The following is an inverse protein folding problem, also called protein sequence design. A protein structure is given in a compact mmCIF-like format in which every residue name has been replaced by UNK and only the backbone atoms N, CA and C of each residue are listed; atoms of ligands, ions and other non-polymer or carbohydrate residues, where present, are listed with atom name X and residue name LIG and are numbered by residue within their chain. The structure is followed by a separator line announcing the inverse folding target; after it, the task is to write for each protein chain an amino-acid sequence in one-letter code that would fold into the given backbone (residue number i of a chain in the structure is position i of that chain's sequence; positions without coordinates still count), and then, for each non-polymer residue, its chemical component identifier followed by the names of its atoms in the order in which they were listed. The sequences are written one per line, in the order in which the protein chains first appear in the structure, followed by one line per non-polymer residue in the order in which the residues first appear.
data_IF_545378302022
#
_entry.id   IF_545378302022
#
_cell.length_a   1.000
_cell.length_b   1.000
_cell.length_c   1.000
_cell.angle_alpha   90.00
_cell.angle_beta   90.00
_cell.angle_gamma   90.00
#
_symmetry.space_group_name_H-M   'P 1'
#
loop_
_entity.id
_entity.type
_entity.pdbx_description
1 polymer ?
#
# COMPACT_ATOMS: atom_id res chain seq x y z
N UNK A 1 8.15 8.55 -10.08
CA UNK A 1 8.00 9.28 -11.65
C UNK A 1 6.65 7.98 -12.08
N UNK A 2 5.71 8.19 -12.97
CA UNK A 2 4.69 7.14 -13.51
C UNK A 2 5.42 6.42 -14.57
N UNK A 3 5.11 5.19 -14.42
CA UNK A 3 5.49 4.34 -16.01
C UNK A 3 3.85 4.40 -16.76
N UNK A 4 4.01 4.05 -17.83
CA UNK A 4 2.99 4.33 -18.69
C UNK A 4 1.75 3.02 -18.19
N UNK A 5 2.05 2.16 -17.01
CA UNK A 5 0.96 1.81 -16.26
C UNK A 5 -0.30 2.44 -15.01
N UNK A 6 0.51 3.20 -14.73
CA UNK A 6 0.20 4.31 -14.01
C UNK A 6 0.52 3.67 -12.49
N UNK A 7 1.84 2.80 -12.80
CA UNK A 7 2.95 2.88 -11.20
C UNK A 7 3.91 4.07 -11.14
N UNK A 8 4.03 4.03 -10.13
CA UNK A 8 4.56 5.06 -8.75
C UNK A 8 6.30 4.13 -8.66
N UNK A 9 7.30 4.61 -9.44
CA UNK A 9 8.60 4.12 -8.97
C UNK A 9 9.59 5.11 -8.14
N UNK A 10 9.70 4.95 -6.95
CA UNK A 10 10.03 5.34 -6.08
C UNK A 10 11.56 4.89 -5.49
N UNK A 11 12.54 6.08 -5.44
CA UNK A 11 14.01 5.40 -5.53
C UNK A 11 14.34 5.99 -4.49
N UNK A 12 15.10 5.27 -3.18
CA UNK A 12 15.85 6.19 -1.89
C UNK A 12 17.01 5.99 -2.31
N UNK A 13 17.45 6.73 -0.90
CA UNK A 13 19.00 7.23 -1.09
C UNK A 13 20.03 6.15 -1.48
N UNK A 14 19.60 4.57 -1.14
CA UNK A 14 20.49 3.39 -0.93
C UNK A 14 19.51 2.70 -1.95
N UNK A 15 19.54 3.85 -3.05
CA UNK A 15 18.81 2.88 -4.42
C UNK A 15 18.13 1.70 -4.24
N UNK A 16 17.29 1.69 -3.42
CA UNK A 16 16.34 0.63 -3.03
C UNK A 16 15.30 1.50 -3.97
N UNK A 17 14.38 0.27 -4.87
CA UNK A 17 13.34 0.68 -5.45
C UNK A 17 11.42 -0.03 -5.12
N UNK A 18 10.93 1.10 -4.69
CA UNK A 18 9.34 1.21 -4.15
C UNK A 18 8.89 0.92 -5.32
N UNK A 19 8.07 0.25 -6.34
CA UNK A 19 7.05 0.66 -7.06
C UNK A 19 5.06 0.73 -6.27
N UNK A 20 4.61 1.42 -6.50
CA UNK A 20 2.92 1.61 -6.04
C UNK A 20 2.28 1.75 -7.22
N UNK A 21 1.04 1.50 -7.07
CA UNK A 21 -0.15 1.81 -7.69
C UNK A 21 -1.50 2.15 -7.20
N UNK A 22 -1.71 3.23 -7.39
CA UNK A 22 -2.62 3.68 -6.47
C UNK A 22 -2.83 3.92 -5.12
N UNK A 23 -1.18 3.93 -4.65
CA UNK A 23 -0.79 3.79 -3.08
C UNK A 23 -0.48 2.53 -2.30
N UNK A 24 -0.49 1.60 -3.71
CA UNK A 24 -0.38 0.12 -2.63
C UNK A 24 0.86 -0.18 -3.13
N UNK A 25 1.76 -0.53 -2.55
CA UNK A 25 3.40 -1.47 -2.60
C UNK A 25 3.07 -2.40 -3.63
N UNK A 26 3.45 -2.51 -4.90
CA UNK A 26 3.12 -3.60 -5.57
C UNK A 26 4.79 -4.38 -6.01
N UNK A 27 5.64 -3.92 -5.43
CA UNK A 27 6.70 -4.65 -5.94
C UNK A 27 7.99 -3.64 -5.25
N UNK A 28 9.03 -4.20 -4.85
CA UNK A 28 9.93 -3.91 -4.66
C UNK A 28 11.37 -4.72 -4.69
N UNK A 29 12.33 -3.63 -4.90
CA UNK A 29 14.11 -4.01 -5.23
C UNK A 29 14.66 -3.31 -4.06
N UNK A 30 15.00 -4.56 -3.01
CA UNK A 30 15.69 -3.72 -1.60
C UNK A 30 17.14 -4.99 -1.40
N UNK A 31 17.63 -4.49 -0.37
CA UNK A 31 18.94 -5.57 -0.27
C UNK A 31 18.82 -6.82 -0.10
N UNK A 32 17.40 -7.20 0.41
CA UNK A 32 16.95 -8.58 1.09
C UNK A 32 15.79 -9.48 0.44
N UNK A 33 15.09 -9.53 0.89
CA UNK A 33 13.81 -9.95 0.72
C UNK A 33 12.83 -9.11 -0.17
N UNK A 34 11.65 -9.60 -1.34
CA UNK A 34 11.47 -8.28 -1.86
C UNK A 34 9.95 -8.80 -2.20
N UNK A 35 9.33 -7.97 -2.66
CA UNK A 35 7.91 -8.48 -2.80
C UNK A 35 7.91 -8.44 -4.66
N UNK A 36 7.75 -9.36 -5.10
CA UNK A 36 7.93 -9.43 -6.40
C UNK A 36 6.69 -8.97 -7.52
N UNK A 37 5.30 -9.72 -7.32
CA UNK A 37 3.85 -8.97 -7.95
C UNK A 37 3.04 -9.34 -7.19
N UNK A 38 2.07 -8.30 -7.69
CA UNK A 38 0.32 -8.69 -6.63
C UNK A 38 -0.48 -8.57 -8.34
N UNK A 39 -1.10 -8.94 -7.93
CA UNK A 39 -2.31 -9.51 -9.21
C UNK A 39 -3.47 -9.07 -8.80
N UNK A 40 -4.89 -8.86 -10.16
CA UNK A 40 -5.55 -8.21 -9.81
C UNK A 40 -5.72 -7.13 -9.10
N UNK A 41 -4.80 -6.20 -9.59
CA UNK A 41 -4.81 -4.58 -9.31
C UNK A 41 -5.98 -3.68 -9.97
N UNK A 42 -6.91 -4.27 -11.27
CA UNK A 42 -7.96 -3.51 -11.78
C UNK A 42 -9.17 -3.44 -10.68
N UNK A 43 -9.33 -4.47 -9.43
CA UNK A 43 -10.06 -4.69 -8.56
C UNK A 43 -9.84 -4.14 -7.24
N UNK A 44 -8.71 -3.37 -6.80
CA UNK A 44 -8.03 -2.79 -5.57
C UNK A 44 -8.73 -1.65 -5.44
N UNK A 45 -9.52 -2.18 -4.35
CA UNK A 45 -10.34 -0.50 -3.71
C UNK A 45 -9.82 0.65 -3.34
N UNK A 46 -8.52 0.65 -3.40
CA UNK A 46 -7.42 1.86 -3.09
C UNK A 46 -7.26 2.70 -4.57
N UNK A 47 -8.27 1.95 -5.49
CA UNK A 47 -8.02 3.00 -7.15
C UNK A 47 -9.74 4.20 -6.65
N UNK A 48 -10.01 4.06 -5.60
CA UNK A 48 -11.01 5.10 -5.46
C UNK A 48 -11.54 5.04 -3.73
N UNK A 49 -10.03 4.99 -2.97
CA UNK A 49 -10.23 5.21 -1.46
C UNK A 49 -11.56 5.69 -0.80
N UNK A 50 -12.36 6.74 -1.16
CA UNK A 50 -13.53 7.42 -0.86
C UNK A 50 -14.19 6.53 -0.86
N UNK A 51 -14.74 5.47 -1.68
CA UNK A 51 -15.67 4.73 -2.05
C UNK A 51 -15.94 3.42 -1.24
N UNK A 52 -14.94 3.41 -0.56
CA UNK A 52 -14.56 1.97 0.16
C UNK A 52 -15.65 2.04 1.32
N UNK A 53 -16.51 1.15 1.66
CA UNK A 53 -17.28 1.03 2.92
C UNK A 53 -16.97 -0.18 3.79
N UNK A 54 -17.00 -0.18 5.16
CA UNK A 54 -16.94 -1.16 6.41
C UNK A 54 -17.05 -2.80 5.54
N UNK A 55 -16.16 -3.54 5.31
CA UNK A 55 -16.44 -4.85 5.34
C UNK A 55 -16.18 -4.69 3.72
N UNK A 56 -16.25 -3.95 2.60
CA UNK A 56 -15.28 -4.45 1.26
C UNK A 56 -14.45 -4.98 1.49
N UNK A 57 -14.06 -5.68 0.68
CA UNK A 57 -13.07 -6.80 0.75
C UNK A 57 -12.13 -7.15 -0.33
N UNK A 58 -11.49 -7.58 -0.99
CA UNK A 58 -10.19 -8.05 -2.14
C UNK A 58 -9.35 -9.32 -2.16
N UNK A 59 -9.40 -10.04 -3.03
CA UNK A 59 -8.65 -10.89 -3.00
C UNK A 59 -7.68 -10.85 -4.17
N UNK A 60 -6.33 -11.69 -3.86
CA UNK A 60 -5.39 -11.36 -4.84
C UNK A 60 -4.21 -12.20 -4.73
N UNK A 61 -3.51 -13.01 -5.83
CA UNK A 61 -2.55 -13.40 -5.18
C UNK A 61 -0.89 -12.90 -5.02
N UNK A 62 -0.43 -13.01 -4.06
CA UNK A 62 1.21 -12.17 -3.87
C UNK A 62 2.11 -13.41 -4.18
N UNK A 63 2.95 -12.34 -4.81
CA UNK A 63 4.40 -13.31 -4.96
C UNK A 63 5.61 -12.67 -4.26
N UNK A 64 6.94 -12.92 -3.77
CA UNK A 64 7.73 -12.82 -2.64
C UNK A 64 8.71 -13.64 -2.57
N UNK A 65 9.78 -12.88 -2.30
CA UNK A 65 11.51 -13.68 -2.36
C UNK A 65 11.71 -13.40 -0.56
N UNK A 66 11.63 -14.83 -0.17
CA UNK A 66 12.11 -15.23 1.29
C UNK A 66 13.37 -16.42 1.41
N UNK A 67 14.78 -15.92 2.06
CA UNK A 67 15.19 -16.29 1.78
C UNK A 67 16.13 -17.00 0.65
N UNK A 68 15.90 -16.16 -0.32
CA UNK A 68 15.98 -16.27 -2.14
C UNK A 68 15.18 -17.48 -2.17
N UNK A 69 14.25 -17.31 -1.85
CA UNK A 69 12.94 -18.89 -2.67
C UNK A 69 11.92 -17.34 -3.06
N UNK A 70 11.30 -18.25 -4.08
CA UNK A 70 9.90 -17.38 -4.23
C UNK A 70 8.60 -18.38 -3.83
N UNK A 71 7.92 -17.64 -3.12
CA UNK A 71 6.80 -17.83 -2.73
C UNK A 71 5.94 -16.78 -2.88
N UNK A 72 3.99 -17.57 -3.11
CA UNK A 72 3.32 -17.16 -3.10
C UNK A 72 2.42 -17.63 -2.79
N UNK A 73 0.94 -16.36 -2.56
CA UNK A 73 -0.31 -16.79 -1.67
C UNK A 73 -1.25 -16.01 -2.17
N UNK A 74 -2.27 -16.49 -2.28
CA UNK A 74 -3.53 -16.12 -1.97
C UNK A 74 -3.98 -15.02 -0.79
N UNK A 75 -4.20 -13.78 -0.82
CA UNK A 75 -4.43 -12.66 0.26
C UNK A 75 -5.61 -12.50 0.20
N UNK A 76 -6.05 -12.21 1.17
CA UNK A 76 -7.76 -11.95 1.43
C UNK A 76 -8.04 -10.59 2.23
N UNK A 77 -8.25 -9.36 1.65
CA UNK A 77 -8.16 -7.73 2.19
C UNK A 77 -9.40 -7.45 2.83
N UNK A 78 -9.80 -7.32 3.83
CA UNK A 78 -11.21 -6.60 4.71
C UNK A 78 -10.73 -5.66 5.15
N UNK A 79 -11.93 -4.42 4.26
CA UNK A 79 -11.39 -2.76 5.20
C UNK A 79 -12.21 -2.16 5.44
N UNK A 80 -12.03 -1.69 6.43
CA UNK A 80 -12.72 -0.94 7.56
C UNK A 80 -11.91 0.79 7.79
N UNK A 81 -13.25 1.75 7.85
CA UNK A 81 -12.61 2.95 8.57
C UNK A 81 -12.58 3.25 9.79
N UNK A 82 -11.32 3.40 10.41
CA UNK A 82 -10.75 3.59 11.71
C UNK A 82 -10.65 4.77 12.38
N UNK A 83 -11.50 6.02 12.27
CA UNK A 83 -11.83 6.97 12.81
C UNK A 83 -10.82 8.37 11.93
N UNK A 84 -10.33 9.49 12.55
CA UNK A 84 -10.04 10.32 11.57
C UNK A 84 -8.61 10.60 11.98
N UNK A 85 -7.92 11.57 11.71
CA UNK A 85 -6.78 12.04 12.10
C UNK A 85 -6.07 13.19 11.35
N UNK A 86 -5.20 13.82 11.16
CA UNK A 86 -4.25 15.18 10.83
C UNK A 86 -2.82 14.53 10.36
N UNK A 87 -2.45 15.10 8.87
CA UNK A 87 -1.08 14.31 8.52
C UNK A 87 -0.69 16.00 8.12
N UNK A 88 0.66 16.01 8.74
CA UNK A 88 1.51 17.38 8.39
C UNK A 88 2.69 17.06 7.60
N UNK A 89 2.34 17.85 6.75
CA UNK A 89 3.55 17.88 5.33
C UNK A 89 4.40 19.05 5.34
N UNK A 90 5.34 19.86 6.24
CA UNK A 90 5.94 20.87 6.28
C UNK A 90 4.81 21.48 7.08
N UNK A 91 4.24 22.89 6.84
CA UNK A 91 3.73 23.99 7.11
C UNK A 91 2.17 23.50 7.24
N UNK A 92 1.85 22.61 6.47
CA UNK A 92 0.84 22.29 6.07
C UNK A 92 0.18 20.58 6.75
N UNK A 93 -1.15 21.15 7.08
CA UNK A 93 -2.22 20.26 7.56
C UNK A 93 -3.22 19.69 7.30
N UNK A 94 -3.38 17.86 6.36
CA UNK A 94 -4.26 17.99 6.23
C UNK A 94 -5.05 17.24 7.23
N UNK A 95 -6.37 17.17 6.95
CA UNK A 95 -7.44 16.10 7.93
C UNK A 95 -7.82 14.98 6.96
N UNK A 96 -7.68 13.90 7.12
CA UNK A 96 -7.67 12.49 6.99
C UNK A 96 -8.50 11.38 7.54
N UNK A 97 -8.85 10.68 6.84
CA UNK A 97 -9.46 9.28 7.73
C UNK A 97 -8.63 8.35 7.49
N UNK A 98 -8.60 7.64 8.57
CA UNK A 98 -7.70 6.32 8.63
C UNK A 98 -8.40 5.01 8.25
N UNK A 99 -7.58 4.06 7.24
CA UNK A 99 -8.47 3.14 6.27
C UNK A 99 -7.57 2.28 7.02
N UNK A 100 -7.92 0.94 7.06
CA UNK A 100 -7.32 -0.02 8.19
C UNK A 100 -7.90 -1.25 6.55
N UNK A 101 -7.06 -2.13 6.63
CA UNK A 101 -6.96 -3.11 5.69
C UNK A 101 -6.50 -4.49 6.09
N UNK A 102 -7.38 -5.16 6.90
CA UNK A 102 -6.66 -6.43 7.36
C UNK A 102 -6.32 -7.68 6.42
N UNK A 103 -5.30 -7.86 6.33
CA UNK A 103 -5.30 -8.97 5.17
C UNK A 103 -4.98 -10.46 5.50
N UNK A 104 -5.42 -11.47 4.91
CA UNK A 104 -5.38 -12.85 5.43
C UNK A 104 -4.82 -13.40 4.65
N UNK A 105 -3.89 -14.40 4.89
CA UNK A 105 -3.44 -15.53 4.00
C UNK A 105 -3.59 -17.02 4.66
N UNK A 106 -3.63 -18.39 4.34
CA UNK A 106 -3.26 -19.24 4.83
C UNK A 106 -2.68 -19.68 6.11
N UNK A 107 -1.63 -18.67 5.88
CA UNK A 107 -0.39 -18.96 6.54
C UNK A 107 -0.25 -17.96 8.05
N UNK A 108 -0.69 -16.37 7.81
CA UNK A 108 -0.61 -15.37 8.32
C UNK A 108 -1.69 -14.24 8.42
N UNK A 109 -1.33 -13.42 9.31
CA UNK A 109 -2.16 -12.07 8.84
C UNK A 109 -1.14 -10.75 9.39
N UNK A 110 -1.65 -9.50 8.91
CA UNK A 110 -0.93 -8.33 9.27
C UNK A 110 -2.21 -6.99 8.95
N UNK A 111 -1.75 -5.77 9.27
CA UNK A 111 -2.97 -4.82 8.77
C UNK A 111 -2.06 -3.97 8.46
N UNK A 112 -2.65 -3.58 7.47
CA UNK A 112 -1.82 -1.94 6.67
C UNK A 112 -2.98 -0.94 6.45
N UNK A 113 -2.34 0.52 6.54
CA UNK A 113 -3.28 1.44 7.01
C UNK A 113 -2.82 2.64 5.50
N UNK A 114 -3.85 3.27 5.70
CA UNK A 114 -3.96 4.79 4.81
C UNK A 114 -4.60 5.58 5.22
N UNK A 115 -4.26 6.52 4.81
CA UNK A 115 -4.22 8.37 5.63
C UNK A 115 -4.79 9.01 4.64
N UNK A 116 -6.19 9.04 3.94
CA UNK A 116 -6.68 9.17 3.24
C UNK A 116 -7.68 10.46 3.36
N UNK A 117 -7.02 11.50 2.51
CA UNK A 117 -7.83 12.93 2.38
C UNK A 117 -8.91 12.84 1.91
N UNK A 118 -10.09 14.34 2.01
CA UNK A 118 -11.39 14.33 0.87
C UNK A 118 -11.43 14.04 0.14
N UNK A 119 -9.89 14.07 -1.31
CA UNK A 119 -9.66 14.19 -2.64
C UNK A 119 -10.06 13.00 -2.77
N UNK A 120 -9.41 11.60 -2.09
CA UNK A 120 -9.15 10.75 -2.16
C UNK A 120 -7.95 10.12 -2.53
N UNK A 121 -7.32 10.99 -1.75
CA UNK A 121 -5.51 11.00 -2.18
C UNK A 121 -5.03 10.25 -0.94
N UNK A 122 -4.20 9.30 -1.28
CA UNK A 122 -3.77 8.62 -0.09
C UNK A 122 -2.09 9.38 0.65
N UNK A 123 -2.37 10.12 2.01
CA UNK A 123 -1.21 10.92 2.33
C UNK A 123 0.01 10.32 2.99
N UNK A 124 -0.82 9.36 3.24
CA UNK A 124 0.55 8.67 4.04
C UNK A 124 -0.13 6.88 3.91
N UNK A 125 0.73 5.81 4.40
CA UNK A 125 0.52 4.57 4.65
C UNK A 125 1.84 3.83 5.39
N UNK A 126 0.81 3.03 6.17
CA UNK A 126 2.09 1.89 6.73
C UNK A 126 1.91 1.13 6.00
N UNK A 127 2.52 0.47 5.48
CA UNK A 127 2.27 -1.29 4.47
C UNK A 127 3.16 -2.17 5.26
N UNK A 128 2.77 -3.76 5.20
CA UNK A 128 3.48 -4.94 5.75
C UNK A 128 3.43 -5.56 3.97
N UNK A 129 4.41 -6.13 3.90
CA UNK A 129 4.70 -6.67 2.57
C UNK A 129 4.26 -8.01 2.49
N UNK A 130 4.18 -8.27 3.74
CA UNK A 130 3.70 -10.55 4.39
C UNK A 130 4.29 -10.04 6.20
N UNK A 131 4.26 -10.94 6.74
CA UNK A 131 4.21 -11.02 8.08
C UNK A 131 5.75 -11.44 8.07
N UNK A 132 6.53 -11.30 7.68
CA UNK A 132 7.77 -11.40 7.83
C UNK A 132 8.69 -10.03 7.35
N UNK A 133 8.18 -9.05 7.01
CA UNK A 133 8.51 -8.39 6.21
C UNK A 133 8.62 -6.75 7.02
N UNK A 134 9.51 -5.99 7.39
CA UNK A 134 9.29 -4.63 7.98
C UNK A 134 8.40 -3.75 7.19
N UNK A 135 7.58 -3.29 8.30
CA UNK A 135 6.52 -2.50 7.90
C UNK A 135 7.08 -1.10 7.16
N UNK A 136 6.61 -0.50 5.89
CA UNK A 136 6.86 0.59 4.69
C UNK A 136 6.26 1.23 5.13
N UNK A 137 6.48 2.65 5.61
CA UNK A 137 6.14 3.98 5.76
C UNK A 137 6.04 5.04 4.83
N UNK A 138 5.24 5.17 4.33
CA UNK A 138 5.44 6.16 3.09
C UNK A 138 4.56 7.08 3.15
N UNK A 139 5.06 8.42 3.06
CA UNK A 139 4.16 9.57 3.50
C UNK A 139 4.19 10.80 1.99
N UNK A 140 3.11 10.74 1.57
CA UNK A 140 3.13 11.94 0.29
C UNK A 140 3.06 12.87 0.20
N UNK A 141 4.88 13.54 -0.47
CA UNK A 141 4.95 15.34 0.50
C UNK A 141 4.29 16.05 -0.32
N UNK A 142 4.00 15.64 -1.45
CA UNK A 142 2.96 16.82 -2.29
C UNK A 142 2.09 15.58 -3.11
N UNK A 143 1.01 16.52 -3.22
CA UNK A 143 -0.44 16.01 -3.78
C UNK A 143 0.05 15.59 -5.67
N UNK A 144 0.17 14.30 -6.06
CA UNK A 144 -0.10 14.34 -7.64
C UNK A 144 -0.62 15.26 -8.08
N UNK A 145 0.15 16.29 -8.91
CA UNK A 145 -0.40 17.02 -9.77
C UNK A 145 -1.16 16.05 -11.28
N UNK A 146 -2.50 16.62 -11.33
CA UNK A 146 -3.44 16.16 -12.26
C UNK A 146 -2.79 17.23 -13.82
#
# INVERSE_FOLDING_TARGET
AFDENGQQKWVTQDQATIVTQHGRIVKTLLGGDNLLEVNNLADDPLIKPNQITDGASWTRTMGWTEHKQVRYATARSVFRWDGSDSVKVGSDETHVRVLDEAVTTDQASWHNRYWVDDEGQIRQSLQYLGADFFPVKATLIKAAKQ
#
